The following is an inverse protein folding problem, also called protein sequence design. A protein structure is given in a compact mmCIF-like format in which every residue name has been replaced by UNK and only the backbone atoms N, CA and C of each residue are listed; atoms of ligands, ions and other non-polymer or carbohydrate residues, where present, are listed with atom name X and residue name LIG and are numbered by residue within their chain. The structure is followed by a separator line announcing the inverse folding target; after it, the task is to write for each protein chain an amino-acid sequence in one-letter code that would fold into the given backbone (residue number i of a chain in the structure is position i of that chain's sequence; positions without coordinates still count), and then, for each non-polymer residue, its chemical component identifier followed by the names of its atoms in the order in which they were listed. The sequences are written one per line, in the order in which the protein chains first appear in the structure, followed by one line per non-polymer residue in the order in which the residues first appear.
data_IF_212285887737
#
_entry.id   IF_212285887737
#
_cell.length_a   1.000
_cell.length_b   1.000
_cell.length_c   1.000
_cell.angle_alpha   90.00
_cell.angle_beta   90.00
_cell.angle_gamma   90.00
#
_symmetry.space_group_name_H-M   'P 1'
#
loop_
_entity.id
_entity.type
_entity.pdbx_description
1 polymer ?
#
# COMPACT_ATOMS: atom_id res chain seq x y z
N UNK A 1 -0.36 -15.36 -13.66
CA UNK A 1 -0.18 -14.00 -13.60
C UNK A 1 -0.98 -13.30 -14.56
N UNK A 2 -1.91 -11.99 -14.11
CA UNK A 2 -2.59 -12.10 -14.73
C UNK A 2 -2.63 -10.83 -15.70
N UNK A 3 -2.58 -11.31 -17.03
CA UNK A 3 -2.22 -10.57 -18.20
C UNK A 3 -2.90 -9.05 -18.30
N UNK A 4 -3.84 -8.07 -16.91
CA UNK A 4 -4.29 -7.14 -17.56
C UNK A 4 -3.56 -6.36 -16.20
N UNK A 5 -2.64 -7.05 -15.33
CA UNK A 5 -1.54 -6.04 -14.50
C UNK A 5 -0.21 -4.88 -15.42
N UNK A 6 -0.10 -3.69 -15.08
CA UNK A 6 0.12 -3.24 -15.81
C UNK A 6 2.32 -3.84 -15.94
N UNK A 7 2.66 -3.42 -17.16
CA UNK A 7 3.86 -3.85 -17.29
C UNK A 7 4.97 -2.59 -16.83
N UNK A 8 5.98 -3.80 -15.99
CA UNK A 8 7.27 -3.06 -15.38
C UNK A 8 8.16 -2.49 -15.67
N UNK A 9 9.05 -1.41 -15.83
CA UNK A 9 10.13 -1.47 -16.46
C UNK A 9 11.36 -2.09 -15.86
N UNK A 10 11.62 -2.98 -16.79
CA UNK A 10 13.17 -3.99 -16.16
C UNK A 10 13.85 -2.83 -15.52
N UNK A 11 14.59 -1.80 -16.30
CA UNK A 11 15.39 -0.80 -15.67
C UNK A 11 14.25 0.62 -14.79
N UNK A 12 14.47 0.28 -13.00
CA UNK A 12 13.71 0.83 -12.56
C UNK A 12 14.42 2.12 -12.18
N UNK A 13 15.78 2.69 -12.57
CA UNK A 13 16.42 3.98 -12.10
C UNK A 13 15.69 4.49 -13.41
N UNK A 14 15.38 4.50 -14.83
CA UNK A 14 15.14 5.49 -15.81
C UNK A 14 13.28 5.94 -14.93
N UNK A 15 13.17 7.56 -15.35
CA UNK A 15 11.86 7.69 -15.34
C UNK A 15 10.82 7.03 -15.63
N UNK A 16 9.96 6.93 -15.35
CA UNK A 16 8.50 6.71 -15.85
C UNK A 16 7.39 6.44 -15.39
N UNK A 17 6.12 7.03 -16.10
CA UNK A 17 4.43 7.13 -15.55
C UNK A 17 4.03 5.93 -15.94
N UNK A 18 3.64 4.83 -15.42
CA UNK A 18 2.42 3.65 -16.10
C UNK A 18 1.24 4.39 -15.65
N UNK A 19 0.38 4.32 -16.57
CA UNK A 19 -1.13 4.50 -16.11
C UNK A 19 -1.73 2.94 -15.74
N UNK A 20 -2.79 2.69 -15.12
CA UNK A 20 -3.10 1.55 -14.59
C UNK A 20 -4.79 1.67 -14.60
N UNK A 21 -5.15 0.58 -15.59
CA UNK A 21 -6.90 0.68 -15.49
C UNK A 21 -7.59 -0.44 -15.04
N UNK A 22 -8.19 -0.78 -14.02
CA UNK A 22 -9.23 -2.12 -13.93
C UNK A 22 -10.31 -2.11 -13.98
N UNK A 23 -10.87 -3.19 -14.44
CA UNK A 23 -12.76 -3.05 -14.69
C UNK A 23 -12.78 -4.77 -13.66
N UNK A 24 -12.21 -4.46 -12.66
CA UNK A 24 -12.34 -5.39 -11.58
C UNK A 24 -11.30 -7.00 -11.71
N UNK A 25 -10.43 -6.68 -12.80
CA UNK A 25 -9.55 -7.60 -13.20
C UNK A 25 -8.66 -7.87 -12.19
N UNK A 26 -8.22 -7.29 -11.45
CA UNK A 26 -7.10 -7.19 -10.22
C UNK A 26 -7.51 -5.72 -9.03
N UNK A 27 -7.11 -6.23 -8.07
CA UNK A 27 -7.51 -5.31 -6.50
C UNK A 27 -5.99 -4.65 -6.42
N UNK A 28 -6.19 -3.45 -5.72
CA UNK A 28 -5.10 -2.72 -5.29
C UNK A 28 -4.03 -3.93 -4.49
N UNK A 29 -4.21 -4.30 -3.48
CA UNK A 29 -2.88 -5.58 -3.32
C UNK A 29 -2.10 -6.38 -4.08
N UNK A 30 -3.12 -7.29 -5.10
CA UNK A 30 -2.33 -7.93 -6.24
C UNK A 30 -1.62 -6.80 -7.29
N UNK A 31 -2.13 -5.75 -7.72
CA UNK A 31 -0.85 -4.61 -7.94
C UNK A 31 0.37 -4.52 -7.32
N UNK A 32 0.12 -4.40 -5.63
CA UNK A 32 1.11 -3.86 -5.16
C UNK A 32 2.07 -5.30 -5.04
N UNK A 33 1.59 -6.85 -4.70
CA UNK A 33 2.24 -7.76 -4.82
C UNK A 33 3.11 -8.23 -6.16
N UNK A 34 2.33 -7.64 -7.43
CA UNK A 34 2.91 -7.45 -8.77
C UNK A 34 4.33 -6.75 -8.70
N UNK A 35 4.23 -5.72 -7.91
CA UNK A 35 5.25 -4.75 -7.70
C UNK A 35 6.50 -4.96 -6.90
N UNK A 36 6.22 -6.06 -5.83
CA UNK A 36 7.20 -6.74 -4.89
C UNK A 36 7.94 -7.62 -5.36
N UNK A 37 7.00 -8.44 -6.37
CA UNK A 37 7.16 -9.97 -7.09
C UNK A 37 7.98 -9.67 -8.23
N UNK A 38 7.97 -8.15 -9.09
CA UNK A 38 8.92 -8.03 -10.29
C UNK A 38 10.50 -7.49 -9.90
N UNK A 39 10.20 -6.49 -8.68
CA UNK A 39 11.56 -6.00 -8.19
C UNK A 39 12.31 -6.91 -7.51
N UNK A 40 11.91 -7.76 -6.71
CA UNK A 40 12.10 -9.15 -5.73
C UNK A 40 13.25 -8.14 -5.00
N UNK A 41 13.10 -7.38 -4.35
CA UNK A 41 14.38 -6.93 -3.43
C UNK A 41 13.74 -5.99 -1.92
N UNK A 42 14.15 -6.05 -1.27
CA UNK A 42 13.92 -5.86 0.01
C UNK A 42 13.24 -4.20 0.26
N UNK A 43 12.34 -4.18 0.68
CA UNK A 43 11.82 -2.40 0.84
C UNK A 43 10.68 -1.58 2.15
N UNK A 44 10.84 -0.98 1.66
CA UNK A 44 10.15 -0.22 3.08
C UNK A 44 9.11 0.29 2.42
N UNK A 45 7.12 0.08 3.11
CA UNK A 45 6.27 0.76 2.63
C UNK A 45 5.30 1.24 3.77
N UNK A 46 5.31 2.92 3.09
CA UNK A 46 4.33 3.53 3.47
C UNK A 46 2.75 3.93 2.56
N UNK A 47 1.71 3.11 3.13
CA UNK A 47 0.23 3.47 2.56
C UNK A 47 -0.46 3.95 3.56
N UNK A 48 -1.95 4.25 2.44
CA UNK A 48 -2.81 4.66 3.26
C UNK A 48 -4.15 4.58 1.88
N UNK A 49 -5.23 3.87 2.75
CA UNK A 49 -6.54 3.00 2.23
C UNK A 49 -7.40 3.32 3.16
N UNK A 50 -8.81 4.20 2.77
CA UNK A 50 -10.00 4.20 3.01
C UNK A 50 -10.54 2.67 3.65
N UNK A 51 -9.99 1.74 3.38
CA UNK A 51 -10.39 0.26 3.68
C UNK A 51 -9.30 -0.80 3.55
N UNK A 52 -9.29 -2.04 4.12
CA UNK A 52 -8.39 -3.12 4.18
C UNK A 52 -9.44 -4.52 4.12
N UNK A 53 -8.64 -5.64 3.18
CA UNK A 53 -8.94 -7.14 2.96
C UNK A 53 -8.17 -8.17 3.93
N UNK A 54 -8.90 -9.24 4.61
CA UNK A 54 -7.84 -10.07 5.04
C UNK A 54 -6.92 -10.94 3.85
N UNK A 55 -7.42 -10.54 2.27
CA UNK A 55 -6.04 -11.46 1.61
C UNK A 55 -5.16 -9.99 1.58
N UNK A 56 -5.28 -8.94 1.53
CA UNK A 56 -4.37 -7.83 1.77
C UNK A 56 -3.64 -8.10 2.71
N UNK A 57 -3.86 -8.44 3.95
CA UNK A 57 -3.22 -8.53 5.45
C UNK A 57 -2.77 -9.58 5.05
N UNK A 58 -2.72 -10.88 4.71
CA UNK A 58 -2.58 -12.36 4.49
C UNK A 58 -0.90 -12.03 2.95
N UNK A 59 -0.86 -11.32 2.51
CA UNK A 59 -0.31 -10.98 1.23
C UNK A 59 0.99 -10.18 2.15
N UNK A 60 0.68 -9.30 3.02
CA UNK A 60 1.45 -8.59 3.62
C UNK A 60 2.38 -9.67 4.66
N UNK A 61 1.79 -10.20 5.46
CA UNK A 61 2.47 -11.26 6.13
C UNK A 61 3.64 -12.34 5.51
N UNK A 62 3.04 -12.39 4.04
CA UNK A 62 4.01 -13.40 3.72
C UNK A 62 4.87 -12.87 2.95
N UNK A 63 5.11 -11.72 2.30
CA UNK A 63 5.68 -10.97 1.86
C UNK A 63 7.11 -10.43 3.02
N UNK A 64 6.51 -9.92 4.05
CA UNK A 64 7.39 -9.77 5.12
C UNK A 64 8.34 -11.33 5.87
N UNK A 65 7.45 -12.25 5.69
CA UNK A 65 7.85 -13.71 6.06
C UNK A 65 9.09 -13.70 5.05
N UNK A 66 8.82 -13.78 3.51
CA UNK A 66 9.94 -13.62 2.75
C UNK A 66 11.05 -12.59 2.73
N UNK A 67 11.13 -11.97 3.64
CA UNK A 67 11.89 -10.35 3.94
C UNK A 67 11.94 -9.54 2.79
N UNK A 68 11.04 -9.60 1.93
CA UNK A 68 10.85 -8.73 0.76
C UNK A 68 10.27 -7.22 1.13
N UNK A 69 9.22 -7.36 2.44
CA UNK A 69 9.09 -6.26 3.39
C UNK A 69 9.92 -6.18 4.41
N UNK A 70 10.56 -5.29 4.49
CA UNK A 70 10.90 -5.07 6.28
C UNK A 70 10.35 -4.44 6.99
N UNK A 71 9.73 -3.36 6.70
CA UNK A 71 8.35 -2.22 7.51
C UNK A 71 7.50 -1.95 6.66
N UNK A 72 6.33 -2.21 7.02
CA UNK A 72 5.51 -1.26 6.73
C UNK A 72 4.36 -0.53 7.80
N UNK A 73 4.04 0.63 7.24
CA UNK A 73 3.18 1.79 7.74
C UNK A 73 1.73 1.90 7.19
N UNK A 74 1.00 1.61 7.80
CA UNK A 74 -0.57 2.24 7.48
C UNK A 74 -1.39 3.18 8.06
N UNK A 75 -1.75 4.24 7.34
CA UNK A 75 -2.72 5.09 7.42
C UNK A 75 -4.13 4.52 7.09
N UNK A 76 -5.20 4.27 7.63
CA UNK A 76 -6.57 4.02 7.23
C UNK A 76 -7.47 4.68 8.20
N UNK A 77 -8.45 4.84 7.33
CA UNK A 77 -9.83 5.57 7.80
C UNK A 77 -10.19 4.96 9.52
N UNK A 78 -10.63 6.29 10.17
CA UNK A 78 -11.28 5.75 11.43
C UNK A 78 -12.65 4.82 11.50
N UNK A 79 -13.27 4.61 10.21
CA UNK A 79 -14.50 3.67 10.01
C UNK A 79 -13.62 2.25 9.91
N UNK A 80 -12.50 2.07 9.39
CA UNK A 80 -11.95 0.72 9.86
C UNK A 80 -12.30 -0.02 11.36
N UNK A 81 -11.82 1.23 12.42
CA UNK A 81 -11.78 0.42 13.55
C UNK A 81 -13.39 -0.33 13.91
N UNK A 82 -14.24 0.49 13.30
CA UNK A 82 -16.08 0.10 13.54
C UNK A 82 -16.27 -0.87 12.97
N UNK A 83 -15.93 -1.34 11.85
CA UNK A 83 -16.17 -2.56 10.86
C UNK A 83 -15.62 -3.83 10.98
N UNK A 84 -13.96 -3.24 11.36
CA UNK A 84 -13.09 -5.07 10.86
C UNK A 84 -12.37 -4.59 12.06
N UNK A 85 -12.53 -5.02 13.18
CA UNK A 85 -11.67 -4.70 14.59
C UNK A 85 -11.47 -6.02 14.17
N UNK A 86 -11.78 -7.52 13.67
CA UNK A 86 -10.40 -8.19 13.75
C UNK A 86 -9.67 -8.59 12.83
N UNK A 87 -10.22 -7.92 11.42
CA UNK A 87 -9.21 -7.47 10.14
C UNK A 87 -8.07 -6.79 11.02
N UNK A 88 -8.18 -5.59 11.62
CA UNK A 88 -6.83 -4.62 12.42
C UNK A 88 -6.44 -5.49 13.53
N UNK A 89 -6.75 -6.66 13.81
CA UNK A 89 -6.27 -7.44 14.77
C UNK A 89 -4.89 -8.11 14.08
N UNK A 90 -5.37 -8.67 12.93
CA UNK A 90 -4.34 -9.42 12.01
C UNK A 90 -3.62 -8.23 11.14
N UNK A 91 -4.16 -7.18 10.83
CA UNK A 91 -3.15 -5.93 10.49
C UNK A 91 -2.39 -5.59 11.30
N UNK A 92 -2.43 -5.26 12.63
CA UNK A 92 -1.76 -5.26 13.57
C UNK A 92 -0.10 -6.15 13.88
N UNK A 93 -0.40 -7.66 13.45
CA UNK A 93 0.70 -8.90 13.33
C UNK A 93 0.89 -8.38 11.90
N UNK A 94 0.95 -7.85 10.66
CA UNK A 94 1.46 -8.08 9.57
C UNK A 94 1.58 -6.77 9.19
N UNK A 95 1.53 -5.65 9.88
CA UNK A 95 1.97 -4.05 9.52
C UNK A 95 2.06 -3.24 11.03
N UNK A 96 3.87 -3.19 10.91
CA UNK A 96 4.56 -2.39 11.75
C UNK A 96 4.08 -1.24 12.38
N UNK A 97 3.34 -0.31 11.73
CA UNK A 97 3.02 0.89 12.18
C UNK A 97 1.46 0.95 11.92
N UNK A 98 0.77 1.55 12.35
CA UNK A 98 -1.30 1.16 12.22
C UNK A 98 -1.47 2.77 12.91
N UNK A 99 -2.26 3.47 11.74
CA UNK A 99 -2.45 5.06 12.45
C UNK A 99 -4.22 4.97 11.72
N UNK A 100 -4.78 5.70 12.66
CA UNK A 100 -6.16 6.26 12.20
C UNK A 100 -6.48 7.81 12.24
N UNK A 101 -7.38 7.77 11.28
CA UNK A 101 -7.22 9.67 10.89
C UNK A 101 -8.30 9.42 9.76
N UNK A 102 -9.26 10.69 9.42
CA UNK A 102 -9.62 11.10 8.88
C UNK A 102 -8.79 10.62 7.53
N UNK A 103 -9.15 9.66 6.69
CA UNK A 103 -8.39 9.48 5.56
C UNK A 103 -9.30 8.73 4.33
N UNK A 104 -9.20 9.52 3.37
CA UNK A 104 -10.01 8.65 1.68
C UNK A 104 -9.33 8.71 1.09
N UNK A 105 -7.34 8.36 0.83
CA UNK A 105 -6.53 9.21 -0.13
C UNK A 105 -6.04 7.24 -0.28
N UNK A 106 -5.71 7.13 -1.40
CA UNK A 106 -5.02 5.25 -1.63
C UNK A 106 -3.71 6.16 -2.14
N UNK A 107 -2.96 5.44 -1.20
CA UNK A 107 -1.15 5.89 -1.58
C UNK A 107 -0.76 4.63 -1.40
N UNK A 108 0.51 4.29 -2.15
CA UNK A 108 1.44 3.57 -1.58
C UNK A 108 2.39 3.58 -2.34
N UNK A 109 3.59 3.68 -1.01
CA UNK A 109 4.37 4.40 -0.74
C UNK A 109 5.79 2.88 -0.83
N UNK A 110 6.81 3.09 -1.95
CA UNK A 110 7.64 1.80 -1.68
C UNK A 110 9.26 2.54 -1.66
N UNK A 111 9.87 2.33 -0.73
CA UNK A 111 11.55 2.70 -0.32
C UNK A 111 12.42 1.48 -0.28
N UNK A 112 13.28 1.27 -1.80
CA UNK A 112 14.13 0.68 -1.66
C UNK A 112 15.43 1.18 -1.62
N UNK A 113 16.48 0.00 -2.25
CA UNK A 113 18.32 0.44 -1.32
C UNK A 113 18.52 1.70 -2.25
N UNK A 114 17.69 1.83 -3.85
CA UNK A 114 18.63 2.55 -4.56
C UNK A 114 17.48 3.71 -5.54
N UNK A 115 16.15 3.21 -4.95
CA UNK A 115 15.07 3.64 -6.11
C UNK A 115 14.08 3.84 -4.84
N UNK A 116 12.78 4.42 -5.63
CA UNK A 116 11.38 4.86 -4.90
C UNK A 116 10.49 4.85 -6.19
N UNK A 117 9.32 4.50 -5.62
CA UNK A 117 7.82 3.93 -6.21
C UNK A 117 6.74 4.62 -5.55
N UNK A 118 6.11 5.00 -6.67
CA UNK A 118 4.30 5.21 -6.01
C UNK A 118 3.39 5.18 -6.78
N UNK A 119 2.41 4.22 -5.67
CA UNK A 119 1.27 4.02 -6.46
C UNK A 119 -0.06 5.14 -5.49
N UNK A 120 -0.19 5.71 -6.93
CA UNK A 120 -1.90 6.69 -6.82
C UNK A 120 -2.38 6.28 -7.19
N UNK A 121 -3.76 6.61 -6.50
CA UNK A 121 -5.16 6.29 -7.59
C UNK A 121 -6.36 6.02 -6.85
N UNK A 122 -7.48 5.25 -7.09
CA UNK A 122 -8.76 5.22 -6.80
C UNK A 122 -9.07 4.04 -5.46
N UNK A 123 -8.30 3.14 -6.17
CA UNK A 123 -8.52 1.72 -5.43
C UNK A 123 -8.16 1.54 -4.43
N UNK A 124 -8.84 0.58 -3.19
CA UNK A 124 -8.05 0.39 -2.33
C UNK A 124 -7.78 -1.03 -1.78
N UNK A 125 -7.32 -0.99 -0.69
CA UNK A 125 -6.98 -2.43 -0.37
C UNK A 125 -8.11 -3.35 -0.25
N UNK A 126 -9.04 -3.44 -0.99
CA UNK A 126 -10.13 -4.52 -0.99
C UNK A 126 -10.02 -5.16 -2.39
N UNK A 127 -11.05 -6.16 -2.65
CA UNK A 127 -11.48 -6.96 -3.26
C UNK A 127 -12.44 -6.14 -4.03
N UNK A 128 -12.53 -5.66 -5.54
CA UNK A 128 -13.73 -4.22 -5.72
C UNK A 128 -13.55 -4.70 -7.18
N UNK A 129 -14.97 -4.60 -7.61
CA UNK A 129 -15.11 -5.36 -9.25
C UNK A 129 -15.85 -3.87 -9.73
N UNK A 130 -15.35 -2.81 -9.25
CA UNK A 130 -15.64 -1.13 -9.61
C UNK A 130 -14.66 -1.56 -10.43
N UNK A 131 -14.78 -0.01 -11.84
CA UNK A 131 -13.40 -0.14 -12.55
C UNK A 131 -12.67 1.52 -11.47
N UNK A 132 -11.40 0.77 -11.94
CA UNK A 132 -10.18 1.65 -10.68
C UNK A 132 -9.27 2.06 -11.30
N UNK A 133 -8.74 3.50 -11.33
CA UNK A 133 -7.41 3.57 -12.26
C UNK A 133 -6.55 4.49 -11.18
N UNK A 134 -5.47 4.75 -11.90
CA UNK A 134 -4.10 5.64 -11.26
C UNK A 134 -3.19 5.52 -12.05
N UNK A 135 -1.93 5.87 -11.25
CA UNK A 135 -0.24 5.89 -11.93
C UNK A 135 0.35 4.79 -10.95
N UNK A 136 1.23 4.04 -11.77
CA UNK A 136 2.25 3.88 -11.04
C UNK A 136 3.75 4.89 -11.74
N UNK A 137 4.48 5.04 -10.68
CA UNK A 137 5.84 6.00 -10.93
C UNK A 137 7.03 6.49 -10.12
N UNK A 138 7.94 6.49 -10.84
CA UNK A 138 9.35 6.58 -9.85
C UNK A 138 9.74 8.10 -9.67
N UNK A 139 9.03 9.39 -10.05
CA UNK A 139 9.62 10.52 -9.78
C UNK A 139 9.43 10.83 -8.68
N UNK A 140 11.25 11.36 -8.20
CA UNK A 140 11.40 11.52 -6.83
C UNK A 140 10.64 13.33 -6.76
N UNK A 141 10.50 13.77 -7.33
CA UNK A 141 9.78 15.38 -6.91
C UNK A 141 8.15 14.99 -6.58
N UNK A 142 7.36 14.33 -7.17
CA UNK A 142 6.46 13.91 -6.83
C UNK A 142 6.28 12.78 -5.66
N UNK A 143 7.25 11.92 -5.60
CA UNK A 143 7.50 10.61 -4.51
C UNK A 143 7.49 11.46 -3.04
N UNK A 144 8.50 12.68 -3.48
CA UNK A 144 8.78 13.63 -2.09
C UNK A 144 7.54 14.16 -1.27
N UNK A 145 7.07 14.53 -2.28
CA UNK A 145 5.15 15.13 -1.98
C UNK A 145 4.32 14.57 -1.01
N UNK A 146 3.98 13.69 -2.24
CA UNK A 146 3.08 12.36 -0.81
C UNK A 146 3.95 11.87 0.12
N UNK A 147 5.40 11.48 -0.05
CA UNK A 147 5.77 10.91 1.41
C UNK A 147 5.63 11.88 2.55
N UNK A 148 5.90 12.96 2.11
CA UNK A 148 6.16 14.49 3.35
C UNK A 148 4.20 14.78 3.21
N UNK A 149 3.50 14.60 3.05
CA UNK A 149 2.12 14.63 3.29
C UNK A 149 1.38 13.57 3.75
N UNK A 150 1.42 12.35 3.37
CA UNK A 150 1.33 10.81 4.20
C UNK A 150 2.10 11.16 6.03
N UNK A 151 3.45 11.42 5.80
CA UNK A 151 3.81 11.46 6.95
C UNK A 151 3.79 12.47 8.24
N UNK A 152 3.11 13.46 7.53
CA UNK A 152 2.33 14.56 8.07
C UNK A 152 0.99 13.95 8.87
N UNK A 153 0.04 13.79 7.83
CA UNK A 153 -0.97 13.07 8.20
C UNK A 153 -1.02 11.91 9.10
N UNK A 154 -0.02 10.96 9.04
CA UNK A 154 0.01 9.73 10.18
C UNK A 154 0.82 10.44 11.88
N UNK A 155 1.30 11.70 11.62
CA UNK A 155 1.42 12.36 12.88
C UNK A 155 0.58 12.93 13.55
N UNK A 156 -0.20 13.35 12.81
CA UNK A 156 -1.78 14.19 13.22
C UNK A 156 -3.02 12.77 13.43
N UNK A 157 -2.34 11.32 13.07
CA UNK A 157 -3.51 10.61 13.08
C UNK A 157 -3.30 9.77 14.60
N UNK A 158 -3.95 8.86 14.81
CA UNK A 158 -3.69 7.61 16.22
C UNK A 158 -3.34 7.00 15.81
N UNK A 159 -1.91 6.62 16.36
CA UNK A 159 -1.57 5.42 16.13
C UNK A 159 -2.12 4.13 17.25
N UNK A 160 -2.14 3.62 16.80
CA UNK A 160 -2.76 1.97 17.22
C UNK A 160 -1.54 0.97 17.74
N UNK A 161 -1.67 0.74 19.13
CA UNK A 161 -0.86 -0.56 19.02
C UNK A 161 -1.90 -1.67 19.68
N UNK A 162 -1.20 -3.19 19.68
CA UNK A 162 -1.74 -4.29 20.03
C UNK A 162 -2.44 -4.10 21.15
N UNK A 163 -1.31 -3.35 22.20
CA UNK A 163 -2.41 -3.36 23.48
C UNK A 163 -3.22 -2.57 24.05
N UNK A 164 -3.96 -1.81 22.57
CA UNK A 164 -5.24 -0.76 23.11
C UNK A 164 -6.29 -2.01 23.09
N UNK A 165 -5.90 -3.43 22.89
CA UNK A 165 -7.11 -4.04 22.80
C UNK A 165 -7.20 -5.39 23.82
N UNK A 166 -6.49 -5.43 25.21
CA UNK A 166 -6.40 -6.03 25.55
C UNK A 166 -7.07 -5.72 26.80
#
# INVERSE_FOLDING_TARGET
MKDSLPKLPLDKHQPFAIPFYSEGDYSMHELIDHVLEHYGEPCIIRLSSFSITEEAVRMFINRKEEGIIHEISCLFDHSVKHHKLQMLFFGLHAVDHVYLGENHSKLVLFEYAGHRLLIVGSPNLNINRKIEAGLLLNDPGIYDFFYNKLTQSMLHAVKININDFN
#
